data_IF_013459213186
#
_entry.id   IF_013459213186
#
_cell.length_a   1.000
_cell.length_b   1.000
_cell.length_c   1.000
_cell.angle_alpha   90.00
_cell.angle_beta   90.00
_cell.angle_gamma   90.00
#
_symmetry.space_group_name_H-M   'P 1'
#
loop_
_entity.id
_entity.type
_entity.pdbx_description
1 polymer ?
#
# COMPACT_ATOMS: atom_id res chain seq x y z
N UNK A 1 -42.09 -50.17 58.75
CA UNK A 1 -42.47 -48.76 58.84
C UNK A 1 -41.57 -47.71 58.59
N UNK A 2 -42.32 -47.15 57.54
CA UNK A 2 -43.17 -46.26 56.61
C UNK A 2 -42.94 -44.73 56.89
N UNK A 3 -42.49 -44.08 56.37
CA UNK A 3 -43.19 -42.97 55.67
C UNK A 3 -42.43 -42.29 54.45
N UNK A 4 -44.08 -42.14 53.82
CA UNK A 4 -43.84 -41.62 52.02
C UNK A 4 -43.84 -39.77 52.65
N UNK A 5 -43.14 -39.12 52.11
CA UNK A 5 -43.71 -38.08 51.93
C UNK A 5 -43.17 -36.95 50.55
N UNK A 6 -44.45 -37.47 49.97
CA UNK A 6 -44.75 -36.39 48.67
C UNK A 6 -44.08 -34.85 48.30
N UNK A 7 -43.39 -34.55 47.66
CA UNK A 7 -42.79 -33.72 46.95
C UNK A 7 -43.96 -33.06 46.03
N UNK A 8 -44.12 -31.05 46.28
CA UNK A 8 -45.25 -30.94 45.48
C UNK A 8 -44.26 -30.19 43.88
N UNK A 9 -45.09 -30.45 42.75
CA UNK A 9 -44.89 -30.55 41.72
C UNK A 9 -44.39 -29.28 40.90
N UNK A 10 -43.85 -28.43 40.86
CA UNK A 10 -43.07 -27.08 40.45
C UNK A 10 -43.93 -27.15 39.10
N UNK A 11 -44.88 -25.96 38.68
CA UNK A 11 -45.41 -25.41 37.19
C UNK A 11 -43.85 -25.02 36.79
N UNK A 12 -43.61 -24.69 35.52
CA UNK A 12 -42.74 -24.30 34.84
C UNK A 12 -43.65 -22.86 34.27
N UNK A 13 -42.98 -21.79 34.99
CA UNK A 13 -43.30 -20.38 34.33
C UNK A 13 -42.83 -19.46 33.06
N UNK A 14 -43.41 -20.35 32.41
CA UNK A 14 -43.08 -20.14 30.65
C UNK A 14 -44.07 -18.75 30.45
N UNK A 15 -43.94 -17.70 31.03
CA UNK A 15 -44.63 -16.69 30.76
C UNK A 15 -43.61 -15.37 30.98
N UNK A 16 -42.36 -15.35 31.60
CA UNK A 16 -41.54 -14.48 32.01
C UNK A 16 -40.46 -14.56 30.90
N UNK A 17 -40.19 -16.04 30.56
CA UNK A 17 -38.87 -15.89 29.72
C UNK A 17 -39.49 -15.52 28.18
N UNK A 18 -40.68 -15.67 28.05
CA UNK A 18 -41.28 -14.73 26.33
C UNK A 18 -41.02 -13.62 26.34
N UNK A 19 -41.20 -12.76 27.30
CA UNK A 19 -41.71 -11.11 27.74
C UNK A 19 -39.81 -10.41 27.71
N UNK A 20 -39.25 -10.99 27.75
CA UNK A 20 -37.52 -11.18 28.32
C UNK A 20 -36.92 -11.48 26.69
N UNK A 21 -37.51 -12.05 25.65
CA UNK A 21 -36.89 -12.18 24.51
C UNK A 21 -38.02 -11.45 23.19
N UNK A 22 -38.64 -10.65 23.54
CA UNK A 22 -39.54 -10.06 22.78
C UNK A 22 -38.66 -8.32 22.92
N UNK A 23 -38.44 -8.02 24.25
CA UNK A 23 -37.51 -6.84 24.46
C UNK A 23 -36.20 -6.78 23.98
N UNK A 24 -35.40 -7.86 23.31
CA UNK A 24 -34.17 -7.69 22.86
C UNK A 24 -34.52 -7.43 21.29
N UNK A 25 -35.18 -7.85 20.97
CA UNK A 25 -35.18 -7.71 19.42
C UNK A 25 -35.97 -6.63 18.95
N UNK A 26 -36.01 -5.37 19.12
CA UNK A 26 -37.09 -4.15 18.83
C UNK A 26 -35.78 -2.84 19.28
N UNK A 27 -34.71 -2.91 20.02
CA UNK A 27 -33.69 -1.81 20.56
C UNK A 27 -32.81 -0.99 19.52
N UNK A 28 -32.41 -1.87 18.55
CA UNK A 28 -30.70 -1.50 18.57
C UNK A 28 -30.78 -1.99 16.44
N UNK A 29 -31.72 -2.05 15.64
CA UNK A 29 -31.90 -1.73 14.61
C UNK A 29 -31.91 -0.42 13.81
N UNK A 30 -30.92 0.49 14.12
CA UNK A 30 -31.04 1.72 13.31
C UNK A 30 -30.17 1.14 12.36
N UNK A 31 -30.16 2.01 11.19
CA UNK A 31 -29.44 1.69 10.09
C UNK A 31 -28.47 2.50 9.87
N UNK A 32 -27.76 1.78 9.90
CA UNK A 32 -25.76 2.70 10.16
C UNK A 32 -26.11 3.92 9.01
N UNK A 33 -26.66 4.11 8.55
CA UNK A 33 -26.86 5.04 7.58
C UNK A 33 -27.40 6.36 7.50
N UNK A 34 -28.03 6.47 9.30
CA UNK A 34 -28.53 7.10 10.05
C UNK A 34 -27.86 8.42 11.36
N UNK A 35 -26.19 8.22 11.25
CA UNK A 35 -25.71 9.02 12.20
C UNK A 35 -25.08 9.99 11.65
N UNK A 36 -25.18 11.06 12.03
CA UNK A 36 -24.76 12.69 12.25
C UNK A 36 -23.27 12.41 11.73
N UNK A 37 -23.61 14.03 10.92
CA UNK A 37 -22.29 13.71 10.20
C UNK A 37 -21.04 14.86 11.27
N UNK A 38 -21.82 15.02 12.65
CA UNK A 38 -20.78 15.27 13.54
C UNK A 38 -19.87 14.07 13.99
N UNK A 39 -20.33 12.94 13.77
CA UNK A 39 -19.48 11.45 14.75
C UNK A 39 -18.83 10.98 13.43
N UNK A 40 -18.97 11.73 12.23
CA UNK A 40 -17.83 10.79 11.07
C UNK A 40 -16.32 11.80 10.77
N UNK A 41 -16.79 13.40 11.00
CA UNK A 41 -15.86 13.72 11.42
C UNK A 41 -15.10 13.65 13.03
N UNK A 42 -15.60 13.67 13.67
CA UNK A 42 -15.12 13.33 15.39
C UNK A 42 -14.25 11.82 15.09
N UNK A 43 -15.07 10.92 14.46
CA UNK A 43 -14.03 9.49 14.07
C UNK A 43 -12.65 9.27 13.06
N UNK A 44 -12.83 10.66 12.07
CA UNK A 44 -11.71 11.34 11.29
C UNK A 44 -10.70 11.56 12.20
N UNK A 45 -10.97 12.69 12.94
CA UNK A 45 -9.88 12.91 13.55
C UNK A 45 -9.09 12.20 14.67
N UNK A 46 -9.89 11.10 15.55
CA UNK A 46 -9.76 10.32 16.43
C UNK A 46 -8.79 9.34 15.82
N UNK A 47 -9.16 9.12 14.18
CA UNK A 47 -8.21 8.00 13.37
C UNK A 47 -6.75 8.75 13.05
N UNK A 48 -6.79 9.66 13.12
CA UNK A 48 -5.48 10.22 12.48
C UNK A 48 -4.22 9.89 13.69
N UNK A 49 -2.97 9.71 13.16
CA UNK A 49 -2.10 9.11 14.08
C UNK A 49 -1.81 10.67 14.58
N UNK A 50 -1.10 10.77 15.91
CA UNK A 50 -0.96 11.59 17.00
C UNK A 50 0.53 12.42 17.06
N UNK A 51 0.89 13.32 17.47
CA UNK A 51 2.48 13.72 17.84
C UNK A 51 3.30 13.54 16.37
N UNK A 52 4.43 12.39 16.92
CA UNK A 52 5.37 11.95 16.00
C UNK A 52 5.08 11.44 14.85
N UNK A 53 4.07 10.27 15.04
CA UNK A 53 3.45 9.74 13.78
C UNK A 53 2.83 10.05 12.80
N UNK A 54 2.07 11.31 13.10
CA UNK A 54 1.35 12.30 11.92
C UNK A 54 2.80 13.03 11.44
N UNK A 55 3.99 13.74 12.29
CA UNK A 55 5.20 13.96 11.39
C UNK A 55 5.66 12.83 10.81
N UNK A 56 5.88 12.17 10.78
CA UNK A 56 6.53 10.76 10.06
C UNK A 56 5.75 10.61 8.81
N UNK A 57 4.13 10.74 8.92
CA UNK A 57 3.49 10.30 7.95
C UNK A 57 3.65 11.40 6.48
N UNK A 58 3.57 12.82 7.21
CA UNK A 58 3.63 14.08 6.30
C UNK A 58 5.02 13.85 6.09
N UNK A 59 6.39 13.41 6.93
CA UNK A 59 7.65 13.63 6.00
C UNK A 59 7.83 12.70 4.69
N UNK A 60 7.18 11.51 5.34
CA UNK A 60 6.96 10.01 3.93
C UNK A 60 6.26 10.76 3.10
N UNK A 61 4.85 11.36 3.30
CA UNK A 61 4.09 11.88 1.93
C UNK A 61 5.19 12.95 0.83
N UNK A 62 5.75 14.09 1.68
CA UNK A 62 6.41 15.19 1.01
C UNK A 62 7.32 14.26 0.12
N UNK A 63 8.15 13.52 0.80
CA UNK A 63 9.57 12.82 0.10
C UNK A 63 9.46 11.62 -0.59
N UNK A 64 8.16 10.98 -0.46
CA UNK A 64 7.31 10.27 -1.50
C UNK A 64 7.39 10.75 -3.08
N UNK A 65 6.72 11.81 -3.00
CA UNK A 65 5.62 13.06 -3.65
C UNK A 65 6.51 13.41 -4.60
N UNK A 66 8.19 13.97 -3.89
CA UNK A 66 9.24 14.46 -4.53
C UNK A 66 9.92 13.29 -5.29
N UNK A 67 10.31 12.29 -4.80
CA UNK A 67 10.92 11.54 -5.48
C UNK A 67 9.87 10.81 -7.04
N UNK A 68 8.72 10.50 -6.45
CA UNK A 68 7.29 10.38 -7.86
C UNK A 68 7.32 11.62 -8.52
N UNK A 69 6.96 12.83 -8.45
CA UNK A 69 7.13 13.98 -9.44
C UNK A 69 8.39 14.02 -10.15
N UNK A 70 9.61 13.51 -9.56
CA UNK A 70 10.71 14.02 -10.57
C UNK A 70 11.11 12.39 -11.10
N UNK A 71 11.13 11.56 -10.42
CA UNK A 71 11.32 10.20 -11.50
C UNK A 71 10.69 9.42 -12.30
N UNK A 72 9.03 9.71 -11.16
CA UNK A 72 8.08 9.20 -12.70
C UNK A 72 7.38 7.57 -11.99
N UNK A 73 8.63 7.27 -10.69
CA UNK A 73 8.43 5.74 -10.08
C UNK A 73 9.29 6.33 -8.90
N UNK A 74 9.25 5.68 -7.36
CA UNK A 74 10.42 5.06 -6.66
C UNK A 74 9.55 6.02 -5.23
N UNK A 75 7.85 6.53 -5.47
CA UNK A 75 7.46 6.98 -4.43
C UNK A 75 7.24 5.91 -2.91
N UNK A 76 7.07 4.53 -3.29
CA UNK A 76 6.57 3.38 -2.77
C UNK A 76 8.07 3.30 -2.11
N UNK A 77 9.16 3.06 -2.80
CA UNK A 77 10.34 2.94 -1.70
C UNK A 77 11.10 4.12 -0.77
N UNK A 78 10.19 5.27 -0.60
CA UNK A 78 10.50 6.11 0.19
C UNK A 78 9.37 6.24 1.22
N UNK A 79 8.08 6.25 0.62
CA UNK A 79 6.86 6.64 1.48
C UNK A 79 6.42 5.51 2.53
N UNK A 80 6.57 3.82 1.94
CA UNK A 80 5.75 2.71 2.41
C UNK A 80 6.98 2.33 3.77
N UNK A 81 9.00 2.38 3.62
CA UNK A 81 8.95 2.40 5.02
C UNK A 81 8.71 3.59 5.69
N UNK A 82 8.99 4.64 5.77
CA UNK A 82 9.01 5.75 6.68
C UNK A 82 7.23 6.13 7.20
N UNK A 83 6.24 5.40 6.62
CA UNK A 83 4.86 5.60 6.65
C UNK A 83 5.06 3.99 7.40
N UNK A 84 5.42 3.11 7.79
CA UNK A 84 5.46 2.00 8.77
C UNK A 84 6.04 2.27 9.88
N UNK A 85 6.80 3.43 10.07
CA UNK A 85 7.02 3.78 11.36
C UNK A 85 5.61 4.31 12.48
N UNK A 86 4.69 5.30 11.35
CA UNK A 86 4.09 5.48 12.19
C UNK A 86 3.09 4.60 12.09
N UNK A 87 2.43 3.63 11.39
CA UNK A 87 1.12 2.96 10.79
C UNK A 87 1.31 1.47 10.81
N UNK A 88 2.60 1.08 10.64
CA UNK A 88 2.98 -0.82 10.72
C UNK A 88 2.62 -0.50 8.65
N UNK A 89 3.32 -1.81 8.51
CA UNK A 89 3.43 -2.05 7.16
C UNK A 89 1.70 -1.78 6.66
N UNK A 90 1.10 -2.91 7.49
CA UNK A 90 -0.09 -3.30 6.77
C UNK A 90 -1.27 -1.91 7.06
N UNK A 91 -1.02 -0.72 7.39
CA UNK A 91 -1.50 0.81 7.13
C UNK A 91 -0.89 1.44 6.18
N UNK A 92 0.66 1.46 6.17
CA UNK A 92 1.10 2.21 5.05
C UNK A 92 1.35 1.50 3.32
N UNK A 93 1.01 0.41 3.36
CA UNK A 93 1.53 -0.16 1.69
C UNK A 93 -0.62 0.00 1.17
N UNK A 94 -1.38 -0.08 1.85
CA UNK A 94 -2.87 0.51 1.23
C UNK A 94 -2.88 2.34 1.16
N UNK A 95 -2.34 2.82 2.42
CA UNK A 95 -2.35 3.50 2.30
C UNK A 95 -1.44 4.37 0.76
N UNK A 96 -0.77 4.15 0.62
CA UNK A 96 0.22 4.33 -0.86
C UNK A 96 -0.27 3.88 -1.83
N UNK A 97 -1.00 2.97 -1.77
CA UNK A 97 -2.12 2.04 -3.21
C UNK A 97 -3.42 3.47 -3.50
N UNK A 98 -3.63 3.96 -2.18
CA UNK A 98 -4.65 5.05 -2.28
C UNK A 98 -4.19 6.26 -3.00
N UNK A 99 -3.04 6.57 -2.50
CA UNK A 99 -2.22 7.81 -3.12
C UNK A 99 -1.53 7.84 -4.44
N UNK A 100 -1.12 6.50 -4.98
CA UNK A 100 -1.03 6.41 -6.18
C UNK A 100 -1.92 6.11 -7.24
N UNK A 101 -3.38 5.46 -6.65
CA UNK A 101 -4.38 5.76 -7.54
C UNK A 101 -4.72 6.83 -8.52
N UNK A 102 -4.60 8.23 -8.10
CA UNK A 102 -4.98 9.15 -8.49
C UNK A 102 -3.81 9.67 -9.41
N UNK A 103 -3.04 9.88 -9.51
CA UNK A 103 -1.81 10.13 -10.51
C UNK A 103 -1.86 8.77 -11.13
N UNK A 104 -2.11 7.25 -11.03
CA UNK A 104 -2.01 6.42 -12.11
C UNK A 104 -3.40 7.02 -13.05
N UNK A 105 -4.63 7.40 -12.45
CA UNK A 105 -5.48 7.19 -12.94
C UNK A 105 -5.42 8.89 -14.30
N UNK A 106 -4.72 9.19 -13.88
CA UNK A 106 -4.18 10.75 -14.43
C UNK A 106 -3.70 10.34 -15.91
N UNK A 107 -2.49 9.76 -15.71
CA UNK A 107 -1.23 9.33 -16.60
C UNK A 107 -1.54 8.57 -17.23
N UNK A 108 -2.52 7.09 -17.42
CA UNK A 108 -2.71 6.13 -17.85
C UNK A 108 -3.15 6.35 -19.61
N UNK A 109 -4.44 7.26 -19.14
CA UNK A 109 -4.97 7.58 -20.39
C UNK A 109 -3.88 8.07 -22.02
N UNK A 110 -3.09 8.79 -21.19
CA UNK A 110 -2.06 9.49 -21.91
C UNK A 110 -0.99 8.05 -22.52
N UNK A 111 -0.72 7.55 -21.64
CA UNK A 111 0.46 6.32 -22.19
C UNK A 111 -0.17 5.21 -22.26
N UNK A 112 -1.16 4.81 -22.58
CA UNK A 112 -2.40 3.67 -23.52
C UNK A 112 -1.99 3.21 -24.66
N UNK A 113 -1.71 4.30 -25.97
CA UNK A 113 -1.33 4.22 -26.90
C UNK A 113 -0.20 4.08 -27.08
N UNK A 114 0.97 4.22 -26.66
CA UNK A 114 1.99 4.14 -26.76
C UNK A 114 3.00 3.16 -26.10
N UNK A 115 2.00 2.58 -25.15
CA UNK A 115 2.19 1.16 -24.66
C UNK A 115 2.69 -0.31 -25.19
N UNK A 116 3.92 -1.00 -25.06
CA UNK A 116 3.31 -2.46 -25.22
C UNK A 116 2.63 -3.40 -24.92
N UNK A 117 1.63 -3.27 -25.56
CA UNK A 117 0.25 -4.16 -24.52
C UNK A 117 0.47 -5.64 -24.01
N UNK A 118 1.65 -5.97 -25.49
CA UNK A 118 1.57 -7.70 -25.09
C UNK A 118 2.54 -8.17 -24.19
N UNK A 119 3.50 -7.09 -24.14
CA UNK A 119 4.70 -7.10 -22.80
C UNK A 119 3.96 -6.76 -21.50
N UNK A 120 2.67 -5.84 -21.48
CA UNK A 120 2.12 -5.09 -20.18
C UNK A 120 1.11 -6.08 -19.51
N UNK A 121 0.66 -7.15 -20.96
CA UNK A 121 0.28 -8.36 -20.62
C UNK A 121 0.42 -9.72 -19.58
N UNK A 122 1.67 -9.84 -20.19
CA UNK A 122 2.56 -10.88 -19.79
C UNK A 122 3.43 -10.42 -18.05
N UNK A 123 3.32 -9.18 -18.43
CA UNK A 123 3.83 -9.04 -16.83
C UNK A 123 2.40 -8.65 -15.76
N UNK A 124 1.29 -8.70 -15.86
CA UNK A 124 0.31 -8.15 -15.62
C UNK A 124 -0.28 -9.80 -15.12
N UNK A 125 -0.04 -10.57 -16.23
CA UNK A 125 -0.50 -12.06 -15.80
C UNK A 125 0.46 -12.51 -14.53
N UNK A 126 1.82 -12.36 -14.42
CA UNK A 126 2.91 -12.53 -13.67
C UNK A 126 2.18 -11.88 -12.06
N UNK A 127 1.73 -10.57 -12.29
CA UNK A 127 1.41 -9.44 -11.19
C UNK A 127 0.28 -10.26 -10.83
N UNK A 128 -0.68 -10.58 -11.60
CA UNK A 128 -1.81 -11.21 -11.07
C UNK A 128 -1.79 -12.78 -9.96
N UNK A 129 -0.90 -13.00 -10.50
CA UNK A 129 -0.45 -13.96 -9.37
C UNK A 129 0.60 -13.58 -7.63
N UNK A 130 1.58 -12.91 -8.55
CA UNK A 130 2.41 -12.44 -7.69
C UNK A 130 2.21 -11.57 -6.35
N UNK A 131 0.91 -10.42 -6.91
CA UNK A 131 0.29 -9.67 -5.81
C UNK A 131 -0.47 -9.90 -5.10
N UNK A 132 -1.81 -10.99 -5.01
CA UNK A 132 -2.06 -11.66 -4.14
C UNK A 132 -1.30 -12.63 -3.04
N UNK A 133 -0.41 -13.29 -3.31
CA UNK A 133 0.97 -13.86 -2.80
C UNK A 133 1.79 -13.01 -1.81
N UNK A 134 2.12 -12.00 -2.43
CA UNK A 134 2.37 -10.08 -1.85
C UNK A 134 1.34 -9.87 -0.74
N UNK A 135 0.09 -9.55 -0.84
CA UNK A 135 -0.68 -8.99 0.19
C UNK A 135 -0.84 -10.51 0.93
N UNK A 136 -0.87 -12.03 0.92
CA UNK A 136 -1.02 -12.64 1.81
C UNK A 136 0.38 -12.58 2.88
N UNK A 137 1.02 -12.46 2.69
CA UNK A 137 2.50 -12.15 3.57
C UNK A 137 2.55 -10.96 4.38
N UNK A 138 1.83 -9.76 3.54
CA UNK A 138 1.31 -8.96 4.15
C UNK A 138 0.30 -8.85 5.34
N UNK A 139 -0.49 -9.61 5.47
CA UNK A 139 -1.32 -9.89 6.39
C UNK A 139 -0.97 -10.47 7.52
N UNK A 140 -0.58 -12.12 6.79
CA UNK A 140 0.10 -12.82 7.88
C UNK A 140 1.81 -12.87 8.67
N UNK A 141 2.69 -12.18 8.40
CA UNK A 141 3.79 -11.91 9.06
C UNK A 141 3.48 -11.16 9.80
N UNK A 142 4.11 -11.10 11.00
CA UNK A 142 4.25 -10.31 11.94
C UNK A 142 4.72 -9.21 11.71
N UNK A 143 4.47 -7.93 11.89
CA UNK A 143 4.62 -6.60 11.56
C UNK A 143 6.08 -6.25 11.84
N UNK A 144 6.65 -6.65 12.47
CA UNK A 144 8.14 -6.11 13.24
C UNK A 144 9.17 -7.27 12.36
N UNK A 145 8.90 -8.74 11.88
CA UNK A 145 9.63 -9.08 10.90
C UNK A 145 9.47 -8.40 9.30
N UNK A 146 7.77 -8.04 8.99
CA UNK A 146 7.56 -7.61 7.89
C UNK A 146 8.56 -6.27 7.72
N UNK A 147 8.65 -5.37 8.48
CA UNK A 147 9.52 -4.07 8.53
C UNK A 147 10.82 -4.46 8.26
N UNK A 148 11.76 -4.96 8.86
CA UNK A 148 12.76 -6.00 8.49
C UNK A 148 12.96 -6.19 6.96
N UNK A 149 11.81 -6.92 6.54
CA UNK A 149 11.70 -7.75 5.46
C UNK A 149 11.79 -6.59 4.32
N UNK A 150 10.68 -5.51 4.58
CA UNK A 150 10.35 -4.16 3.14
C UNK A 150 11.65 -3.42 3.55
N UNK A 151 12.40 -3.42 4.62
CA UNK A 151 14.04 -2.76 4.84
C UNK A 151 14.83 -3.39 3.63
N UNK A 152 15.25 -4.55 3.98
CA UNK A 152 16.05 -5.60 3.71
C UNK A 152 16.10 -5.58 1.77
N UNK A 153 14.63 -5.55 1.33
CA UNK A 153 14.12 -5.68 -0.40
C UNK A 153 14.20 -4.33 -0.89
N UNK A 154 13.90 -3.19 0.22
CA UNK A 154 14.72 -2.18 -0.37
C UNK A 154 15.68 -1.61 -0.85
N UNK A 155 16.60 -2.00 0.46
CA UNK A 155 17.84 -1.57 0.49
C UNK A 155 19.07 -2.99 -0.88
N UNK A 156 18.25 -4.04 -1.12
CA UNK A 156 18.68 -5.06 -2.27
C UNK A 156 18.24 -4.35 -3.24
N UNK A 157 17.02 -3.51 -3.38
CA UNK A 157 16.56 -3.11 -4.69
C UNK A 157 17.15 -1.50 -4.85
N UNK A 158 17.48 -0.94 -4.12
CA UNK A 158 18.57 0.31 -4.27
C UNK A 158 19.74 -0.11 -4.53
N UNK A 159 20.45 -1.25 -4.43
CA UNK A 159 22.19 -1.94 -4.76
C UNK A 159 21.78 -2.67 -6.05
N UNK A 160 20.33 -2.80 -6.69
CA UNK A 160 20.17 -3.25 -8.19
C UNK A 160 19.99 -2.03 -8.77
N UNK A 161 19.61 -0.98 -8.51
CA UNK A 161 19.58 0.67 -9.12
C UNK A 161 20.48 1.16 -9.27
N UNK A 162 21.52 1.08 -7.91
CA UNK A 162 23.21 2.03 -8.10
C UNK A 162 23.77 0.85 -9.13
N UNK A 163 23.70 -0.30 -9.47
CA UNK A 163 24.97 -1.41 -9.95
C UNK A 163 24.63 -0.91 -11.64
N UNK A 164 23.21 -0.19 -11.88
CA UNK A 164 22.88 -0.03 -13.05
C UNK A 164 22.25 -1.34 -13.63
N UNK A 165 22.44 -2.67 -13.44
CA UNK A 165 21.98 -3.60 -13.85
C UNK A 165 20.95 -3.55 -15.02
N UNK A 166 20.95 -4.05 -16.01
CA UNK A 166 19.24 -4.12 -16.80
C UNK A 166 19.90 -5.60 -17.99
N UNK A 167 18.36 -5.74 -17.79
CA UNK A 167 18.53 -7.40 -18.60
C UNK A 167 19.36 -7.31 -19.81
N UNK A 168 19.73 -8.01 -20.38
CA UNK A 168 20.37 -7.94 -21.71
C UNK A 168 20.06 -9.87 -22.72
N UNK A 169 18.86 -9.79 -22.01
CA UNK A 169 18.41 -11.21 -23.42
C UNK A 169 17.41 -10.87 -24.16
N UNK A 170 16.95 -11.98 -24.93
CA UNK A 170 16.08 -11.88 -25.78
C UNK A 170 14.78 -11.76 -24.42
N UNK A 171 13.84 -10.61 -24.79
CA UNK A 171 12.09 -10.79 -24.25
C UNK A 171 11.71 -12.21 -24.37
N UNK A 172 11.64 -13.64 -23.59
CA UNK A 172 10.52 -14.25 -23.82
C UNK A 172 9.44 -14.39 -22.46
N UNK A 173 7.92 -14.57 -23.12
CA UNK A 173 6.89 -14.79 -22.63
C UNK A 173 7.57 -15.32 -20.98
N UNK A 174 7.70 -16.40 -20.64
CA UNK A 174 7.93 -17.00 -19.24
C UNK A 174 8.47 -16.16 -18.99
N UNK A 175 9.70 -15.14 -19.03
CA UNK A 175 10.71 -14.63 -18.34
C UNK A 175 10.13 -13.41 -17.63
N UNK A 176 9.15 -12.74 -19.05
CA UNK A 176 8.41 -11.51 -18.93
C UNK A 176 7.22 -11.90 -17.38
N UNK A 177 7.07 -13.16 -17.88
CA UNK A 177 5.85 -12.83 -16.20
C UNK A 177 6.56 -13.34 -15.28
N UNK A 178 8.01 -13.76 -15.14
CA UNK A 178 8.44 -14.31 -13.72
C UNK A 178 9.00 -12.88 -13.37
N UNK A 179 9.41 -12.06 -14.56
CA UNK A 179 10.00 -10.32 -13.70
C UNK A 179 8.39 -9.99 -13.13
N UNK A 180 7.02 -10.31 -13.75
CA UNK A 180 5.74 -9.86 -13.51
C UNK A 180 5.32 -10.32 -12.39
N UNK A 181 5.65 -11.24 -12.22
CA UNK A 181 5.33 -12.46 -10.53
C UNK A 181 6.80 -11.65 -9.64
N UNK A 182 7.59 -11.62 -9.23
CA UNK A 182 8.44 -10.76 -8.93
C UNK A 182 8.02 -9.32 -7.98
N UNK A 183 7.65 -8.95 -9.12
CA UNK A 183 7.37 -7.57 -9.30
C UNK A 183 5.50 -7.35 -8.38
N UNK A 184 4.86 -8.15 -8.86
CA UNK A 184 4.04 -8.82 -8.12
C UNK A 184 4.29 -8.78 -6.79
N UNK A 185 4.89 -9.70 -6.21
CA UNK A 185 4.88 -10.09 -4.58
C UNK A 185 5.63 -8.40 -3.93
N UNK A 186 6.48 -8.24 -4.57
CA UNK A 186 6.90 -7.03 -3.71
C UNK A 186 5.72 -5.62 -3.60
N UNK A 187 5.42 -5.63 -4.75
CA UNK A 187 3.35 -4.64 -5.09
C UNK A 187 2.85 -5.20 -4.05
N UNK A 188 2.90 -6.20 -3.79
CA UNK A 188 1.45 -6.69 -2.82
C UNK A 188 2.35 -6.74 -1.62
N UNK A 189 3.65 -6.82 -1.26
CA UNK A 189 4.01 -6.60 0.42
C UNK A 189 4.24 -5.23 0.41
N UNK A 190 4.67 -4.24 0.09
CA UNK A 190 4.80 -2.85 0.00
C UNK A 190 4.40 -1.48 -1.08
N UNK A 191 3.74 -2.45 -1.94
CA UNK A 191 3.40 -1.37 -3.25
C UNK A 191 4.86 -1.13 -4.17
N UNK A 192 6.31 -1.86 -3.95
CA UNK A 192 7.03 -1.64 -4.49
C UNK A 192 7.61 -2.77 -6.24
N UNK A 193 6.38 -2.26 -6.51
CA UNK A 193 6.64 -3.31 -8.14
C UNK A 193 7.97 -2.27 -9.15
N UNK A 194 8.14 -1.10 -8.85
CA UNK A 194 8.91 -0.75 -10.03
C UNK A 194 10.09 -1.11 -10.57
N UNK A 195 11.06 -1.51 -9.53
CA UNK A 195 12.54 -1.60 -9.60
C UNK A 195 12.60 -2.98 -10.61
N UNK A 196 12.38 -3.93 -10.39
CA UNK A 196 12.44 -5.14 -11.58
C UNK A 196 11.51 -4.92 -12.97
N UNK A 197 10.65 -4.32 -12.71
CA UNK A 197 10.48 -4.21 -14.18
C UNK A 197 11.19 -3.20 -15.25
N UNK A 198 11.60 -2.05 -14.40
CA UNK A 198 12.32 -1.17 -14.69
C UNK A 198 13.11 -1.52 -15.62
N UNK A 199 13.96 -2.22 -14.70
CA UNK A 199 15.48 -2.96 -15.06
C UNK A 199 15.09 -4.02 -16.28
N UNK A 200 13.89 -4.81 -16.30
CA UNK A 200 14.12 -5.31 -17.28
C UNK A 200 13.41 -4.57 -18.80
N UNK A 201 12.60 -3.88 -18.58
CA UNK A 201 11.92 -2.70 -19.63
C UNK A 201 13.13 -1.96 -20.04
N UNK A 202 14.52 -1.31 -19.17
CA UNK A 202 15.52 -0.71 -19.66
C UNK A 202 16.54 -1.64 -20.78
N UNK A 203 16.61 -2.63 -20.62
CA UNK A 203 16.96 -3.99 -21.23
C UNK A 203 16.88 -3.76 -22.39
N UNK A 204 15.79 -3.60 -22.56
CA UNK A 204 15.25 -3.91 -24.25
C UNK A 204 14.96 -2.91 -25.46
N UNK A 205 15.70 -3.23 -26.72
CA UNK A 205 15.60 -1.91 -27.89
C UNK A 205 14.66 -1.47 -28.17
N UNK A 206 14.54 0.05 -26.95
CA UNK A 206 12.96 0.30 -27.29
C UNK A 206 13.38 1.13 -27.12
N UNK A 207 12.26 2.42 -27.81
CA UNK A 207 12.07 4.24 -26.73
C UNK A 207 12.28 4.46 -25.53
N UNK A 208 12.51 5.41 -24.90
CA UNK A 208 12.64 6.07 -23.61
C UNK A 208 11.17 6.05 -23.28
N UNK A 209 10.59 6.51 -24.11
CA UNK A 209 9.17 7.11 -24.40
C UNK A 209 8.26 5.88 -24.48
N UNK A 210 8.46 4.92 -25.03
CA UNK A 210 7.58 3.31 -24.85
C UNK A 210 7.88 2.72 -23.61
N UNK A 211 9.20 3.09 -22.84
CA UNK A 211 9.56 2.31 -21.62
C UNK A 211 8.56 2.35 -20.68
N UNK A 212 8.58 4.41 -20.82
CA UNK A 212 7.71 5.17 -19.79
C UNK A 212 6.25 4.63 -19.46
N UNK A 213 5.47 4.46 -20.59
CA UNK A 213 4.45 4.42 -21.13
C UNK A 213 4.02 2.94 -20.70
N UNK A 214 4.34 1.98 -20.98
CA UNK A 214 4.16 0.20 -20.86
C UNK A 214 4.76 0.50 -19.60
N UNK A 215 5.23 0.96 -18.54
CA UNK A 215 5.75 0.99 -17.21
C UNK A 215 4.32 1.37 -16.33
N UNK A 216 3.63 2.82 -17.13
CA UNK A 216 2.43 3.49 -16.52
C UNK A 216 1.73 2.77 -16.58
N UNK A 217 1.37 1.86 -18.26
CA UNK A 217 0.28 1.25 -18.08
C UNK A 217 0.24 -0.19 -17.11
N UNK A 218 1.38 -0.75 -17.22
CA UNK A 218 1.59 -2.01 -15.88
C UNK A 218 1.16 -1.57 -14.34
N UNK A 219 1.89 -0.57 -14.18
CA UNK A 219 1.63 -0.10 -12.67
C UNK A 219 0.08 0.24 -12.58
N UNK A 220 -0.87 0.91 -13.24
CA UNK A 220 -2.37 0.73 -13.82
C UNK A 220 -2.56 -0.28 -13.17
N UNK A 221 -2.29 -0.98 -13.89
CA UNK A 221 -2.89 -2.59 -14.03
C UNK A 221 -2.20 -3.60 -12.61
N UNK A 222 -1.33 -3.34 -11.98
CA UNK A 222 -0.79 -3.43 -10.82
C UNK A 222 -1.28 -3.16 -9.90
N UNK A 223 -1.83 -2.01 -10.00
CA UNK A 223 -2.67 -1.05 -8.96
C UNK A 223 -3.96 -1.69 -8.81
N UNK A 224 -4.50 -1.74 -9.62
CA UNK A 224 -6.45 -2.80 -9.74
C UNK A 224 -6.06 -3.88 -9.12
N UNK A 225 -5.05 -4.76 -9.45
CA UNK A 225 -4.85 -5.74 -8.61
C UNK A 225 -4.57 -5.84 -7.20
N UNK A 226 -3.48 -4.89 -7.42
CA UNK A 226 -3.06 -4.64 -5.36
C UNK A 226 -4.28 -4.48 -4.96
N UNK A 227 -5.58 -3.33 -5.57
CA UNK A 227 -6.73 -3.27 -4.69
C UNK A 227 -7.48 -4.22 -4.19
N UNK A 228 -7.91 -5.12 -5.42
CA UNK A 228 -8.72 -6.47 -5.16
C UNK A 228 -8.31 -7.17 -4.18
N UNK A 229 -6.52 -7.32 -4.29
CA UNK A 229 -5.96 -8.07 -3.29
C UNK A 229 -6.21 -7.75 -2.27
N UNK A 230 -5.69 -6.33 -1.69
CA UNK A 230 -5.68 -5.74 -0.44
C UNK A 230 -7.64 -5.98 0.11
N UNK A 231 -8.52 -5.55 -0.89
CA UNK A 231 -10.19 -5.35 -0.78
C UNK A 231 -10.43 -6.74 0.28
N UNK A 232 -9.95 -7.96 -0.75
CA UNK A 232 -9.87 -9.33 -0.37
C UNK A 232 -9.15 -9.81 0.68
N UNK A 233 -7.84 -9.64 1.42
CA UNK A 233 -7.78 -9.21 2.55
C UNK A 233 -7.89 -8.36 3.38
N UNK A 234 -8.89 -7.72 3.94
CA UNK A 234 -9.41 -6.64 4.89
C UNK A 234 -8.59 -5.78 4.85
N UNK A 235 -7.86 -5.12 3.74
CA UNK A 235 -6.64 -4.03 4.22
C UNK A 235 -6.93 -2.68 4.33
N UNK A 236 -8.26 -2.72 3.03
CA UNK A 236 -9.01 -1.35 2.46
C UNK A 236 -9.69 -0.74 3.79
N UNK A 237 -9.84 -0.51 4.62
CA UNK A 237 -10.33 0.15 6.10
C UNK A 237 -10.81 1.63 5.83
N UNK A 238 -12.05 1.89 6.52
CA UNK A 238 -12.36 3.34 6.83
C UNK A 238 -11.48 4.06 7.36
N UNK A 239 -10.42 3.55 8.27
CA UNK A 239 -9.83 4.18 9.01
C UNK A 239 -8.47 4.73 8.60
N UNK A 240 -8.37 4.47 6.77
CA UNK A 240 -7.03 5.30 6.64
C UNK A 240 -7.71 6.34 5.12
N UNK A 241 -8.67 6.44 5.58
CA UNK A 241 -9.47 7.67 5.64
C UNK A 241 -8.69 9.04 5.53
N UNK A 242 -8.27 9.02 6.96
CA UNK A 242 -7.89 10.57 7.99
C UNK A 242 -6.51 10.45 7.42
N UNK A 243 -5.95 9.29 7.49
CA UNK A 243 -4.39 9.42 7.09
C UNK A 243 -4.20 9.93 5.57
N UNK A 244 -5.10 9.34 4.60
CA UNK A 244 -5.27 9.65 3.53
C UNK A 244 -5.54 11.46 2.88
N UNK A 245 -6.38 11.68 3.97
CA UNK A 245 -6.93 13.29 3.56
C UNK A 245 -5.54 14.32 4.00
N UNK A 246 -5.04 13.82 5.31
CA UNK A 246 -3.73 14.40 5.68
C UNK A 246 -2.96 14.19 5.14
N UNK A 247 -2.24 13.00 4.50
CA UNK A 247 -1.26 13.04 3.53
C UNK A 247 -1.60 13.17 1.93
N UNK A 248 -2.39 13.12 1.54
CA UNK A 248 -2.47 13.28 0.12
C UNK A 248 -1.89 14.65 -0.33
N UNK A 249 -2.21 15.87 0.30
CA UNK A 249 -2.18 17.66 -0.24
C UNK A 249 -0.92 17.54 -0.19
N UNK A 250 0.38 16.85 0.87
CA UNK A 250 1.18 16.97 0.79
C UNK A 250 2.17 16.50 0.00
N UNK A 251 1.56 14.72 0.04
CA UNK A 251 2.29 14.34 -1.05
C UNK A 251 1.90 15.09 -2.42
N UNK A 252 0.86 15.55 -2.87
CA UNK A 252 0.85 16.26 -4.37
C UNK A 252 1.76 17.37 -4.12
N UNK A 253 1.70 18.11 -3.63
CA UNK A 253 2.94 19.15 -3.09
C UNK A 253 4.19 18.53 -3.77
N UNK A 254 4.59 17.68 -3.18
CA UNK A 254 5.69 17.21 -3.04
C UNK A 254 5.88 16.66 -5.02
N UNK A 255 5.05 15.91 -5.45
CA UNK A 255 4.82 15.28 -7.26
C UNK A 255 5.30 16.62 -7.26
N UNK A 256 4.50 17.91 -7.41
CA UNK A 256 4.92 19.08 -7.91
C UNK A 256 5.71 20.02 -8.09
N UNK A 257 6.57 20.16 -6.73
CA UNK A 257 7.93 20.59 -6.19
C UNK A 257 8.96 19.17 -6.98
N UNK A 258 9.04 18.34 -7.06
CA UNK A 258 9.58 17.23 -7.72
C UNK A 258 10.00 17.64 -9.21
N UNK A 259 8.37 17.30 -9.79
CA UNK A 259 8.07 17.89 -11.43
C UNK A 259 8.97 19.44 -11.71
N UNK A 260 8.63 20.56 -10.87
CA UNK A 260 9.74 21.18 -10.95
C UNK A 260 11.13 21.19 -11.00
N UNK A 261 11.24 20.48 -9.93
CA UNK A 261 13.30 20.40 -9.47
C UNK A 261 13.64 19.47 -11.17
N UNK A 262 12.90 18.86 -12.00
CA UNK A 262 13.30 18.28 -13.10
C UNK A 262 14.01 19.14 -13.98
N UNK A 263 13.64 20.61 -14.15
CA UNK A 263 14.11 21.26 -15.12
C UNK A 263 15.73 22.35 -14.54
N UNK A 264 15.59 22.09 -13.16
CA UNK A 264 16.69 23.09 -12.84
C UNK A 264 17.63 21.53 -12.05
N UNK A 265 17.92 20.81 -11.95
CA UNK A 265 18.97 20.33 -10.92
C UNK A 265 19.42 18.93 -11.96
N UNK A 266 20.42 18.82 -12.14
CA UNK A 266 21.02 18.30 -13.06
C UNK A 266 20.66 16.59 -12.67
N UNK A 267 20.46 15.42 -13.85
CA UNK A 267 20.03 14.29 -13.85
C UNK A 267 20.47 13.49 -12.25
N UNK A 268 21.91 13.25 -12.99
CA UNK A 268 23.03 13.14 -11.98
C UNK A 268 23.00 12.97 -10.57
N UNK A 269 22.89 14.52 -9.78
CA UNK A 269 22.77 15.02 -8.57
C UNK A 269 21.26 14.44 -8.14
N UNK A 270 20.19 14.95 -8.91
CA UNK A 270 18.86 14.35 -8.01
C UNK A 270 19.15 12.95 -8.24
N UNK A 271 19.20 12.27 -8.76
CA UNK A 271 19.71 10.59 -8.86
C UNK A 271 19.97 9.84 -7.89
N UNK A 272 21.21 11.04 -7.20
CA UNK A 272 21.72 10.69 -5.81
C UNK A 272 21.05 10.89 -4.71
N UNK A 273 20.83 11.92 -4.82
CA UNK A 273 19.46 12.59 -3.63
C UNK A 273 18.77 11.34 -3.47
N UNK A 274 17.69 10.95 -4.83
CA UNK A 274 16.68 10.07 -4.37
C UNK A 274 17.64 8.68 -3.58
N UNK A 275 18.80 8.37 -4.48
CA UNK A 275 18.74 7.32 -3.67
C UNK A 275 19.85 7.55 -2.19
N UNK A 276 19.75 8.53 -2.12
CA UNK A 276 20.64 8.66 -0.21
C UNK A 276 18.63 8.63 0.32
N UNK A 277 17.82 9.32 -0.30
CA UNK A 277 16.42 9.41 0.51
C UNK A 277 15.91 7.79 0.90
N UNK A 278 16.19 7.14 -0.39
CA UNK A 278 15.83 5.75 -0.44
C UNK A 278 16.39 5.04 1.06
N UNK A 279 18.24 5.31 0.48
CA UNK A 279 18.94 4.57 2.00
C UNK A 279 18.50 4.96 3.24
N UNK A 280 18.06 6.03 3.48
CA UNK A 280 17.70 6.93 4.48
C UNK A 280 16.39 6.54 5.30
N UNK A 281 14.96 6.32 4.09
CA UNK A 281 13.97 6.10 4.75
C UNK A 281 14.18 4.29 5.12
N UNK A 282 14.54 3.42 4.77
CA UNK A 282 14.99 1.83 4.20
C UNK A 282 15.82 1.77 5.89
N UNK A 283 17.05 2.84 5.59
CA UNK A 283 17.64 2.72 7.27
C UNK A 283 16.70 3.49 8.61
N UNK A 284 15.61 4.24 8.04
CA UNK A 284 15.28 4.48 9.54
C UNK A 284 14.04 4.04 10.10
N UNK A 285 13.59 3.05 9.32
CA UNK A 285 12.15 2.19 8.96
C UNK A 285 12.55 1.35 10.28
N UNK A 286 14.05 0.74 9.93
CA UNK A 286 14.72 -0.52 10.80
C UNK A 286 14.00 -0.43 12.26
N UNK A 287 13.45 -1.51 12.93
CA UNK A 287 13.06 -1.44 14.28
C UNK A 287 14.13 -1.45 15.49
N UNK A 288 15.38 -1.12 14.87
CA UNK A 288 16.64 -1.29 15.58
C UNK A 288 16.32 -0.08 16.57
N UNK A 289 15.83 1.30 15.39
CA UNK A 289 15.64 2.81 16.39
C UNK A 289 13.93 3.08 17.05
N UNK A 290 13.36 1.47 17.12
CA UNK A 290 12.36 2.31 17.85
C UNK A 290 12.21 2.52 19.29
N UNK A 291 13.61 1.98 20.14
CA UNK A 291 13.80 2.91 21.29
C UNK A 291 14.01 4.57 21.30
N UNK A 292 14.38 4.59 20.67
CA UNK A 292 15.05 5.97 20.60
C UNK A 292 13.84 7.42 19.25
N UNK A 293 12.65 6.39 18.27
CA UNK A 293 12.02 7.38 17.84
C UNK A 293 10.96 7.34 18.28
N UNK A 294 10.46 6.08 19.26
CA UNK A 294 8.91 6.55 19.59
C UNK A 294 8.89 7.03 21.14
#
# INVERSE_FOLDING_TARGET
MNQSSCLPAERPSGRRDARRRASFRSRDARPFWRDDRGHVVTGLISALPHGSALAWLLVAALAGGLARGFSGFGAALIFVPLASVALGPQGAAPLMLAMEALAIALLTPGAWPLADRREVGWLSLGALIGTPLGAAVLVWTDPLLLRWGVALVILGLLGLMVSGWRFRGRPAPPLTMGVGLASGVLGGIAMVSGPPVVAYLLGRETTARQVRASFTVYLAAGGVIAGIAYAAAGLLTPALAAPFLAAAPVYALGIWGGARMFGLASERAFRRACYWMIAASALLSLPAWDGVLR
#
